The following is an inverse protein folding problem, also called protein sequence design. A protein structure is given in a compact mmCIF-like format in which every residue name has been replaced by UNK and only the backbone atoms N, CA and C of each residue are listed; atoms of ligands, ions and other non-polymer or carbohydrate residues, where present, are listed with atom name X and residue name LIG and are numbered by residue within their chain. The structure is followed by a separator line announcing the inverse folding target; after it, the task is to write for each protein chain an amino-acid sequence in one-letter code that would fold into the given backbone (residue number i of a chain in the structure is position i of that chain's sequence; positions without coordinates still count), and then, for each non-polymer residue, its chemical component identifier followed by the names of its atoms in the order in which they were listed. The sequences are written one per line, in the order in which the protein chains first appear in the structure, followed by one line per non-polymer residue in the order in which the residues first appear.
data_IF_924301681420
#
_entry.id   IF_924301681420
#
_cell.length_a   1.000
_cell.length_b   1.000
_cell.length_c   1.000
_cell.angle_alpha   90.00
_cell.angle_beta   90.00
_cell.angle_gamma   90.00
#
_symmetry.space_group_name_H-M   'P 1'
#
loop_
_entity.id
_entity.type
_entity.pdbx_description
1 polymer ?
#
# COMPACT_ATOMS: atom_id res chain seq x y z
N UNK A 1 22.66 14.12 12.22
CA UNK A 1 23.59 13.91 11.15
C UNK A 1 22.45 13.36 10.03
N UNK A 2 21.86 14.22 9.07
CA UNK A 2 20.43 13.00 8.04
C UNK A 2 21.22 12.15 7.20
N UNK A 3 21.37 11.42 7.10
CA UNK A 3 21.14 10.59 6.23
C UNK A 3 21.25 11.33 4.71
N UNK A 4 22.16 11.63 4.17
CA UNK A 4 22.09 12.48 2.57
C UNK A 4 23.11 11.59 1.69
N UNK A 5 22.59 10.99 1.10
CA UNK A 5 23.10 10.59 -0.33
C UNK A 5 23.85 9.48 -0.04
N UNK A 6 22.98 8.30 -0.75
CA UNK A 6 23.32 6.85 -0.86
C UNK A 6 24.39 6.47 0.31
N UNK A 7 24.12 6.26 1.64
CA UNK A 7 24.22 4.83 2.27
C UNK A 7 23.81 3.37 1.93
N UNK A 8 25.19 2.99 1.23
CA UNK A 8 25.21 1.30 0.32
C UNK A 8 24.29 0.40 1.38
N UNK A 9 24.77 0.71 3.00
CA UNK A 9 24.45 -0.17 3.69
C UNK A 9 23.20 0.18 4.49
N UNK A 10 22.44 1.53 4.55
CA UNK A 10 21.45 1.75 5.10
C UNK A 10 20.74 1.27 3.41
N UNK A 11 21.24 1.34 2.61
CA UNK A 11 20.01 0.79 1.30
C UNK A 11 19.75 -0.81 1.80
N UNK A 12 20.91 -1.44 1.60
CA UNK A 12 20.78 -2.91 1.87
C UNK A 12 20.14 -3.62 3.01
N UNK A 13 20.05 -2.55 3.84
CA UNK A 13 19.54 -3.17 5.15
C UNK A 13 17.71 -2.66 4.98
N UNK A 14 17.38 -1.95 3.97
CA UNK A 14 15.83 -1.24 3.93
C UNK A 14 15.43 -2.49 2.78
N UNK A 15 16.63 -2.78 2.12
CA UNK A 15 15.54 -4.19 1.06
C UNK A 15 15.70 -5.09 1.72
N UNK A 16 16.51 -5.98 2.53
CA UNK A 16 16.26 -6.87 3.76
C UNK A 16 15.24 -7.08 4.83
N UNK A 17 15.56 -5.82 5.39
CA UNK A 17 13.75 -5.95 6.05
C UNK A 17 12.21 -5.58 5.11
N UNK A 18 12.29 -5.23 4.49
CA UNK A 18 10.97 -5.28 3.26
C UNK A 18 10.75 -6.56 2.68
N UNK A 19 11.65 -7.28 2.16
CA UNK A 19 11.72 -8.51 1.64
C UNK A 19 11.28 -9.11 2.23
N UNK A 20 11.81 -8.98 3.44
CA UNK A 20 11.02 -10.15 4.84
C UNK A 20 9.67 -9.84 5.33
N UNK A 21 9.28 -8.62 4.99
CA UNK A 21 8.09 -8.40 5.33
C UNK A 21 7.02 -8.39 4.41
N UNK A 22 7.32 -8.67 2.96
CA UNK A 22 6.62 -9.15 1.90
C UNK A 22 5.85 -10.33 2.05
N UNK A 23 6.42 -11.42 2.88
CA UNK A 23 6.06 -12.56 2.71
C UNK A 23 4.40 -12.54 4.00
N UNK A 24 4.70 -11.60 4.54
CA UNK A 24 3.35 -11.59 5.75
C UNK A 24 2.61 -10.60 5.48
N UNK A 25 3.09 -9.51 4.44
CA UNK A 25 2.04 -8.61 3.81
C UNK A 25 0.97 -9.58 2.23
N UNK A 26 2.14 -10.49 1.30
CA UNK A 26 1.49 -11.58 0.83
C UNK A 26 0.50 -12.15 1.43
N UNK A 27 0.37 -13.06 2.88
CA UNK A 27 -0.03 -13.70 3.40
C UNK A 27 -1.21 -13.01 4.02
N UNK A 28 -1.34 -11.88 4.69
CA UNK A 28 -2.55 -11.09 4.70
C UNK A 28 -3.21 -10.77 4.00
N UNK A 29 -2.90 -10.48 2.52
CA UNK A 29 -4.00 -10.00 1.46
C UNK A 29 -4.63 -11.38 0.88
N UNK A 30 -3.73 -12.82 1.19
CA UNK A 30 -4.83 -13.67 1.13
C UNK A 30 -5.54 -14.39 1.60
N UNK A 31 -5.55 -13.51 3.16
CA UNK A 31 -6.12 -14.33 4.14
C UNK A 31 -7.58 -13.24 3.67
N UNK A 32 -7.32 -12.05 3.66
CA UNK A 32 -8.93 -11.14 3.26
C UNK A 32 -8.61 -11.37 1.87
N UNK A 33 -8.77 -11.68 1.06
CA UNK A 33 -9.18 -11.97 -0.29
C UNK A 33 -9.93 -13.49 0.24
N UNK A 34 -9.63 -14.75 1.05
CA UNK A 34 -10.28 -15.45 1.01
C UNK A 34 -11.86 -15.37 2.04
N UNK A 35 -11.82 -14.30 2.35
CA UNK A 35 -13.13 -13.66 3.74
C UNK A 35 -12.78 -14.04 5.16
N UNK A 36 -11.63 -13.44 4.88
CA UNK A 36 -10.63 -13.54 6.58
C UNK A 36 -11.69 -11.88 6.89
N UNK A 37 -12.41 -11.79 8.18
CA UNK A 37 -12.50 -10.63 8.76
C UNK A 37 -11.87 -10.12 10.13
N UNK A 38 -10.59 -10.79 10.27
CA UNK A 38 -9.91 -11.22 11.23
C UNK A 38 -9.25 -9.91 11.29
N UNK A 39 -9.17 -9.22 12.04
CA UNK A 39 -8.55 -7.11 12.41
C UNK A 39 -6.90 -8.11 12.44
N UNK A 40 -6.55 -8.49 12.60
CA UNK A 40 -5.20 -9.15 12.34
C UNK A 40 -4.27 -8.75 11.21
N UNK A 41 -5.49 -9.75 9.90
CA UNK A 41 -4.78 -9.22 8.69
C UNK A 41 -5.11 -8.06 8.33
N UNK A 42 -6.05 -6.71 8.42
CA UNK A 42 -5.67 -5.49 8.39
C UNK A 42 -4.63 -4.86 8.99
N UNK A 43 -4.24 -5.28 9.96
CA UNK A 43 -3.40 -4.75 11.30
C UNK A 43 -2.04 -5.35 10.45
N UNK A 44 -1.27 -6.41 10.38
CA UNK A 44 -0.34 -7.19 9.25
C UNK A 44 0.05 -6.23 7.77
N UNK A 45 -1.22 -6.19 7.14
CA UNK A 45 -0.85 -5.39 5.95
C UNK A 45 -0.93 -3.93 6.12
N UNK A 46 -1.63 -3.33 7.20
CA UNK A 46 -1.06 -2.19 7.54
C UNK A 46 0.05 -1.72 8.02
N UNK A 47 0.57 -2.54 8.96
CA UNK A 47 2.86 -2.87 9.35
C UNK A 47 3.44 -2.81 8.12
N UNK A 48 2.66 -3.11 7.11
CA UNK A 48 3.53 -3.72 5.89
C UNK A 48 3.41 -2.48 5.32
N UNK A 49 2.57 -1.59 4.71
CA UNK A 49 2.80 -0.61 4.11
C UNK A 49 3.46 0.90 5.15
N UNK A 50 3.41 0.68 6.68
CA UNK A 50 3.42 1.83 7.17
C UNK A 50 5.31 1.78 7.04
N UNK A 51 6.22 0.30 7.22
CA UNK A 51 7.51 -0.36 7.47
C UNK A 51 7.65 0.48 6.11
N UNK A 52 7.15 0.10 4.48
CA UNK A 52 7.18 0.38 3.49
C UNK A 52 7.41 1.89 3.33
N UNK A 53 6.48 3.13 3.94
CA UNK A 53 6.40 4.20 3.43
C UNK A 53 7.74 4.99 4.24
N UNK A 54 8.12 4.50 5.35
CA UNK A 54 8.66 4.82 6.73
C UNK A 54 10.28 4.90 5.73
N UNK A 55 10.68 3.43 5.68
CA UNK A 55 11.82 3.27 4.91
C UNK A 55 12.19 3.90 3.40
N UNK A 56 11.19 3.92 2.86
CA UNK A 56 11.16 4.79 1.55
C UNK A 56 11.21 6.23 1.66
N UNK A 57 11.05 6.81 2.67
CA UNK A 57 10.82 8.19 3.38
C UNK A 57 12.37 8.39 3.28
N UNK A 58 13.45 7.33 3.86
CA UNK A 58 14.80 7.76 4.24
C UNK A 58 15.39 7.90 2.99
N UNK A 59 15.12 7.36 2.02
CA UNK A 59 15.74 6.78 0.71
C UNK A 59 15.41 7.80 -0.90
N UNK A 60 16.84 8.40 -1.29
CA UNK A 60 16.72 9.25 -2.53
C UNK A 60 15.97 7.64 -4.08
N UNK A 61 15.11 8.57 -4.32
CA UNK A 61 14.49 7.82 -5.55
C UNK A 61 13.66 7.03 -5.34
N UNK A 62 13.26 6.98 -4.00
CA UNK A 62 11.90 5.76 -3.69
C UNK A 62 10.86 7.03 -3.40
N UNK A 63 10.15 7.76 -4.35
CA UNK A 63 9.45 8.73 -4.05
C UNK A 63 7.69 7.67 -4.55
N UNK A 64 8.16 6.66 -5.69
CA UNK A 64 6.91 5.92 -6.03
C UNK A 64 6.99 5.43 -4.99
N UNK A 65 7.48 4.30 -4.69
CA UNK A 65 7.42 3.32 -3.52
C UNK A 65 6.84 4.17 -2.42
N UNK A 66 7.18 5.50 -2.17
CA UNK A 66 6.79 5.94 -0.59
C UNK A 66 5.52 6.60 -1.34
N UNK A 67 5.11 7.37 -1.39
CA UNK A 67 2.99 7.60 -2.10
C UNK A 67 2.42 6.82 -2.54
N UNK A 68 3.14 5.54 -3.01
CA UNK A 68 1.99 4.14 -3.49
C UNK A 68 1.63 3.70 -1.99
N UNK A 69 2.44 3.64 -0.76
CA UNK A 69 2.58 2.60 0.43
C UNK A 69 1.29 3.74 1.39
N UNK A 70 2.06 4.90 1.36
CA UNK A 70 0.78 5.70 2.13
C UNK A 70 -0.01 5.69 1.95
N UNK A 71 -0.69 5.86 0.24
CA UNK A 71 -1.91 5.17 0.33
C UNK A 71 -2.72 3.92 0.07
N UNK A 72 -2.28 3.15 0.14
CA UNK A 72 -2.19 2.15 0.25
C UNK A 72 -2.52 1.87 2.08
N UNK A 73 -1.74 2.12 3.00
CA UNK A 73 -1.78 2.30 4.55
C UNK A 73 -3.48 3.09 4.76
N UNK A 74 -3.38 4.25 3.43
CA UNK A 74 -4.57 5.31 4.64
C UNK A 74 -6.23 3.90 3.86
N UNK A 75 -5.80 3.61 2.61
CA UNK A 75 -6.80 2.63 2.65
C UNK A 75 -7.44 1.52 3.40
N UNK A 76 -6.53 0.81 3.98
CA UNK A 76 -6.13 -0.02 4.87
C UNK A 76 -6.95 0.61 6.48
N UNK A 77 -6.34 1.47 6.64
CA UNK A 77 -6.99 2.37 7.70
C UNK A 77 -8.11 2.58 7.46
N UNK A 78 -8.45 3.28 6.49
CA UNK A 78 -10.48 3.43 5.84
C UNK A 78 -11.05 2.03 6.59
N UNK A 79 -10.59 0.81 5.82
CA UNK A 79 -11.43 -0.27 6.27
C UNK A 79 -11.54 -0.42 7.71
N UNK A 80 -10.31 -0.36 8.49
CA UNK A 80 -10.69 -0.67 10.08
C UNK A 80 -11.19 0.45 10.95
N UNK A 81 -10.97 1.88 10.39
CA UNK A 81 -11.97 2.66 11.19
C UNK A 81 -13.66 2.52 10.69
N UNK A 82 -13.56 1.68 9.67
CA UNK A 82 -15.40 1.46 8.85
C UNK A 82 -15.96 2.70 8.11
N UNK A 83 -15.04 3.56 8.21
CA UNK A 83 -15.07 4.44 6.97
C UNK A 83 -15.29 4.12 5.49
N UNK A 84 -14.62 2.94 5.03
CA UNK A 84 -14.93 2.24 3.79
C UNK A 84 -15.10 0.80 3.56
N UNK A 85 -16.14 0.08 2.77
CA UNK A 85 -16.36 -1.04 3.45
C UNK A 85 -15.49 -1.77 2.56
N UNK A 86 -14.84 -3.51 2.77
CA UNK A 86 -13.90 -3.92 2.09
C UNK A 86 -14.31 -5.24 1.08
N UNK A 87 -14.45 -4.08 -0.11
CA UNK A 87 -14.86 -4.71 -1.58
C UNK A 87 -13.59 -5.60 -1.92
N UNK A 88 -14.32 -6.94 -2.54
CA UNK A 88 -13.62 -7.53 -3.47
C UNK A 88 -12.69 -6.47 -4.22
N UNK A 89 -13.02 -5.21 -4.96
CA UNK A 89 -12.21 -4.42 -6.00
C UNK A 89 -10.85 -3.59 -4.89
N UNK A 90 -11.74 -3.30 -3.72
CA UNK A 90 -10.68 -2.60 -2.54
C UNK A 90 -9.45 -3.54 -2.54
N UNK A 91 -9.79 -5.13 -2.45
CA UNK A 91 -8.72 -5.69 -1.42
C UNK A 91 -8.07 -6.49 -2.61
N UNK A 92 -8.82 -6.05 -4.40
CA UNK A 92 -7.99 -6.65 -5.49
C UNK A 92 -6.56 -5.55 -5.40
N UNK A 93 -6.82 -4.74 -5.43
CA UNK A 93 -6.35 -2.96 -5.51
C UNK A 93 -5.10 -3.34 -4.08
N UNK A 94 -5.26 -3.22 -3.26
CA UNK A 94 -4.31 -3.79 -1.82
C UNK A 94 -3.33 -4.98 -2.37
N UNK A 95 -3.72 -5.55 -2.87
CA UNK A 95 -3.47 -6.89 -3.56
C UNK A 95 -2.15 -6.88 -4.99
N UNK A 96 -2.50 -6.13 -5.38
CA UNK A 96 -1.98 -5.47 -6.57
C UNK A 96 -0.94 -4.79 -6.25
N UNK A 97 -0.73 -3.71 -4.70
CA UNK A 97 0.00 -2.94 -4.40
C UNK A 97 1.00 -3.36 -3.15
N UNK A 98 0.75 -5.02 -2.76
CA UNK A 98 1.48 -5.41 -2.32
C UNK A 98 2.55 -6.38 -3.27
N UNK A 99 1.99 -7.05 -4.61
CA UNK A 99 2.90 -7.77 -5.77
C UNK A 99 3.91 -6.58 -6.07
N UNK A 100 3.21 -5.67 -6.82
CA UNK A 100 3.56 -3.98 -6.59
C UNK A 100 4.98 -4.36 -6.34
N UNK A 101 4.81 -3.90 -5.13
CA UNK A 101 6.17 -3.65 -3.90
C UNK A 101 6.80 -4.81 -3.86
N UNK A 102 6.81 -5.69 -3.71
CA UNK A 102 7.30 -7.02 -3.56
C UNK A 102 8.31 -7.13 -5.24
N UNK A 103 7.88 -6.65 -6.25
CA UNK A 103 8.68 -6.73 -7.32
C UNK A 103 9.44 -5.45 -7.57
N UNK A 104 8.87 -4.67 -7.06
CA UNK A 104 9.74 -3.19 -7.35
C UNK A 104 11.23 -3.73 -6.10
N UNK A 105 11.07 -4.07 -5.24
CA UNK A 105 12.50 -4.33 -4.29
C UNK A 105 13.60 -5.04 -4.82
N UNK A 106 12.20 -6.40 -5.40
CA UNK A 106 13.45 -7.63 -6.22
C UNK A 106 13.90 -6.72 -7.29
N UNK A 107 13.46 -6.17 -8.25
CA UNK A 107 13.90 -5.11 -9.00
C UNK A 107 14.71 -4.32 -8.95
N UNK A 108 14.96 -3.90 -7.58
CA UNK A 108 16.00 -2.52 -6.86
C UNK A 108 17.20 -3.15 -6.66
N UNK A 109 17.17 -4.42 -5.93
CA UNK A 109 18.27 -5.59 -5.76
C UNK A 109 19.16 -5.46 -6.88
N UNK A 110 18.47 -5.81 -8.06
CA UNK A 110 19.20 -5.95 -9.28
C UNK A 110 19.91 -5.01 -10.01
N UNK A 111 19.11 -3.73 -10.26
CA UNK A 111 19.44 -2.78 -10.59
C UNK A 111 19.91 -1.89 -9.86
N UNK A 112 20.00 -1.91 -8.72
CA UNK A 112 20.54 -0.54 -7.62
C UNK A 112 19.68 0.40 -8.10
N UNK A 113 18.39 0.48 -8.12
CA UNK A 113 17.74 2.04 -8.80
C UNK A 113 15.96 1.13 -8.21
N UNK A 114 15.52 1.74 -7.22
CA UNK A 114 14.00 1.57 -6.82
C UNK A 114 13.09 2.05 -8.20
N UNK A 115 12.82 0.93 -8.96
CA UNK A 115 11.80 1.46 -10.06
C UNK A 115 10.49 2.13 -9.50
N UNK A 116 9.71 3.10 -10.79
CA UNK A 116 8.41 3.31 -10.20
C UNK A 116 7.40 2.31 -9.78
N UNK A 117 5.97 2.24 -9.32
CA UNK A 117 4.92 1.72 -9.58
C UNK A 117 4.33 1.78 -11.47
N UNK A 118 3.85 0.93 -11.45
CA UNK A 118 3.33 1.58 -12.68
C UNK A 118 2.10 2.35 -12.95
N UNK A 119 2.49 3.06 -14.09
CA UNK A 119 0.93 4.52 -14.00
C UNK A 119 -0.35 4.10 -13.40
N UNK A 120 -0.75 2.94 -14.41
CA UNK A 120 -2.62 2.57 -13.91
C UNK A 120 -2.13 2.06 -12.24
N UNK A 121 -1.48 1.28 -11.90
CA UNK A 121 -1.52 1.27 -10.57
C UNK A 121 -1.64 2.36 -9.75
N UNK A 122 -0.92 3.29 -9.83
CA UNK A 122 -0.56 4.72 -8.76
C UNK A 122 -1.78 5.58 -9.10
N UNK A 123 -2.50 5.41 -10.25
CA UNK A 123 -3.63 6.10 -10.75
C UNK A 123 -4.79 5.48 -10.07
N UNK A 124 -5.10 4.11 -9.97
CA UNK A 124 -5.89 3.08 -8.91
C UNK A 124 -6.47 3.28 -7.45
N UNK A 125 -4.52 3.37 -7.05
CA UNK A 125 -3.96 3.98 -5.73
C UNK A 125 -4.78 5.48 -5.90
N UNK A 126 -4.19 6.18 -6.43
CA UNK A 126 -4.84 7.98 -6.20
C UNK A 126 -6.30 8.25 -6.16
N UNK A 127 -7.11 7.67 -7.28
CA UNK A 127 -8.75 7.42 -7.02
C UNK A 127 -9.13 6.71 -6.16
N UNK A 128 -8.56 5.99 -5.82
CA UNK A 128 -9.05 5.16 -3.95
C UNK A 128 -8.63 6.28 -2.94
N UNK A 129 -7.50 6.52 -2.43
CA UNK A 129 -7.59 7.31 -1.99
C UNK A 129 -8.21 8.84 -1.74
N UNK A 130 -8.77 9.73 -2.95
CA UNK A 130 -9.62 10.62 -2.73
C UNK A 130 -10.71 10.42 -2.89
N UNK A 131 -10.92 9.06 -2.90
CA UNK A 131 -12.39 8.12 -2.49
C UNK A 131 -12.56 8.15 -1.18
N UNK A 132 -11.82 7.50 -0.82
CA UNK A 132 -11.06 7.67 1.05
C UNK A 132 -11.46 8.94 1.50
N UNK A 133 -11.10 10.36 1.09
CA UNK A 133 -11.28 11.15 1.64
C UNK A 133 -12.27 11.85 1.54
N UNK A 134 -13.56 11.76 0.25
CA UNK A 134 -14.62 12.12 0.27
C UNK A 134 -15.25 11.35 1.23
N UNK A 135 -15.22 9.66 1.66
CA UNK A 135 -16.04 9.30 2.61
C UNK A 135 -15.94 9.30 3.50
N UNK A 136 -14.51 9.85 4.30
CA UNK A 136 -14.07 10.41 5.42
C UNK A 136 -15.00 11.87 5.73
N UNK A 137 -15.08 12.99 4.79
CA UNK A 137 -16.20 13.58 4.96
C UNK A 137 -17.67 13.45 4.95
N UNK A 138 -17.66 12.68 3.97
CA UNK A 138 -19.55 12.67 4.24
C UNK A 138 -19.72 11.55 5.49
N UNK A 139 -18.78 11.09 6.05
CA UNK A 139 -19.22 10.48 7.53
C UNK A 139 -19.26 11.36 8.34
N UNK A 140 -18.06 12.48 8.16
CA UNK A 140 -18.28 13.48 9.17
C UNK A 140 -19.77 14.30 9.06
N UNK A 141 -20.58 14.30 7.82
CA UNK A 141 -21.47 15.31 7.36
C UNK A 141 -22.61 14.49 8.26
N UNK A 142 -22.55 13.17 8.92
CA UNK A 142 -23.41 11.67 9.63
C UNK A 142 -24.19 10.65 8.82
N UNK A 143 -23.28 10.40 7.26
CA UNK A 143 -23.75 9.79 6.54
C UNK A 143 -22.60 8.31 7.03
N UNK A 144 -23.18 7.05 6.59
CA UNK A 144 -23.11 5.78 7.02
C UNK A 144 -21.68 5.41 6.31
N UNK A 145 -20.80 4.11 6.66
CA UNK A 145 -19.86 3.93 5.81
C UNK A 145 -20.21 3.31 4.57
N UNK A 146 -19.16 4.42 3.92
CA UNK A 146 -19.65 4.31 2.13
C UNK A 146 -18.75 2.87 1.38
N UNK A 147 -20.05 2.34 0.31
CA UNK A 147 -19.76 1.55 -0.40
C UNK A 147 -18.15 1.71 -1.68
N UNK A 148 -17.04 1.19 -0.92
CA UNK A 148 -15.77 1.74 -2.05
C UNK A 148 -16.34 1.36 -3.77
N UNK A 149 -16.09 2.30 -4.11
CA UNK A 149 -16.56 2.45 -5.54
C UNK A 149 -15.61 0.80 -6.23
N UNK A 150 -16.79 0.54 -7.31
CA UNK A 150 -16.14 -0.14 -8.48
C UNK A 150 -15.39 0.07 -9.11
N UNK A 151 -14.30 0.74 -7.83
CA UNK A 151 -12.99 0.72 -8.92
C UNK A 151 -12.40 0.13 -9.19
N UNK A 152 -11.73 0.18 -10.66
CA UNK A 152 -11.20 -0.80 -11.70
C UNK A 152 -12.46 -2.11 -12.42
N UNK A 153 -13.51 -1.64 -12.81
CA UNK A 153 -13.34 -2.66 -14.66
C UNK A 153 -12.03 -2.28 -15.50
N UNK A 154 -10.79 -2.51 -15.33
CA UNK A 154 -9.90 -2.42 -16.61
C UNK A 154 -11.02 -1.88 -17.79
N UNK A 155 -10.86 -0.76 -18.73
CA UNK A 155 -11.78 -0.93 -19.94
C UNK A 155 -11.11 -1.78 -20.90
N UNK A 156 -12.57 -2.40 -21.27
CA UNK A 156 -12.69 -3.62 -22.20
C UNK A 156 -11.73 -4.02 -22.97
#
# INVERSE_FOLDING_TARGET
MRPTEEDPDLWSFFLDEVEALGQEMLAAVKALAAGSLAETAYEDLRRGFHTLKGGAAQMSGCDSLYCCSMKAERIVQGVTREVVFPSPALLGLLGDAVGASIDLIQQARLSGVMPAYSLSLRERLERADQYLVDAERAQMCGEGRAPFPGLVVDGA
#
